data_IF_779912919680
#
_entry.id   IF_779912919680
#
_cell.length_a   1.000
_cell.length_b   1.000
_cell.length_c   1.000
_cell.angle_alpha   90.00
_cell.angle_beta   90.00
_cell.angle_gamma   90.00
#
_symmetry.space_group_name_H-M   'P 1'
#
loop_
_entity.id
_entity.type
_entity.pdbx_description
1 polymer ?
#
# COMPACT_ATOMS: atom_id res chain seq x y z
N UNK A 1 -42.19 11.13 7.96
CA UNK A 1 -41.65 9.93 7.66
C UNK A 1 -39.95 10.44 7.01
N UNK A 2 -39.26 11.38 7.21
CA UNK A 2 -38.11 11.89 7.12
C UNK A 2 -37.13 11.42 7.67
N UNK A 3 -36.91 11.58 9.11
CA UNK A 3 -35.98 10.56 10.22
C UNK A 3 -35.52 9.23 9.87
N UNK A 4 -35.88 8.39 9.35
CA UNK A 4 -35.40 7.18 9.11
C UNK A 4 -34.37 7.32 8.10
N UNK A 5 -34.29 7.69 7.06
CA UNK A 5 -33.59 8.09 5.70
C UNK A 5 -32.32 8.83 6.18
N UNK A 6 -32.21 9.86 7.01
CA UNK A 6 -31.32 10.24 7.20
C UNK A 6 -30.01 9.70 8.16
N UNK A 7 -30.85 8.44 8.64
CA UNK A 7 -30.03 7.56 10.18
C UNK A 7 -29.30 6.38 9.25
N UNK A 8 -29.95 6.33 7.64
CA UNK A 8 -29.39 5.14 7.58
C UNK A 8 -28.04 5.64 6.16
N UNK A 9 -27.93 6.89 5.40
CA UNK A 9 -27.21 7.42 5.00
C UNK A 9 -25.90 7.94 6.10
N UNK A 10 -26.26 8.46 7.39
CA UNK A 10 -25.09 8.79 8.08
C UNK A 10 -24.38 7.34 8.72
N UNK A 11 -25.24 6.31 8.89
CA UNK A 11 -24.58 5.17 9.22
C UNK A 11 -23.60 4.19 7.81
N UNK A 12 -24.35 4.39 6.86
CA UNK A 12 -23.34 3.85 5.27
C UNK A 12 -22.16 4.94 5.10
N UNK A 13 -22.27 6.17 5.55
CA UNK A 13 -21.17 7.20 5.23
C UNK A 13 -20.11 6.70 6.34
N UNK A 14 -20.40 6.63 7.79
CA UNK A 14 -19.62 6.32 8.75
C UNK A 14 -18.85 4.88 8.16
N UNK A 15 -19.96 3.85 8.18
CA UNK A 15 -19.12 2.72 7.48
C UNK A 15 -18.24 2.99 6.52
N UNK A 16 -18.52 3.34 5.06
CA UNK A 16 -17.72 3.86 4.41
C UNK A 16 -16.64 4.20 4.92
N UNK A 17 -16.34 4.97 5.48
CA UNK A 17 -15.15 6.41 5.91
C UNK A 17 -14.49 5.13 6.88
N UNK A 18 -14.75 4.78 8.22
CA UNK A 18 -14.39 2.96 8.72
C UNK A 18 -13.84 1.93 7.73
N UNK A 19 -14.02 1.96 6.63
CA UNK A 19 -13.62 0.75 5.80
C UNK A 19 -12.16 1.85 5.16
N UNK A 20 -12.33 2.88 4.60
CA UNK A 20 -11.32 3.71 4.24
C UNK A 20 -10.34 3.57 4.94
N UNK A 21 -10.53 3.93 6.10
CA UNK A 21 -9.27 3.91 7.43
C UNK A 21 -8.96 2.70 7.74
N UNK A 22 -9.64 1.40 7.75
CA UNK A 22 -9.09 0.13 7.34
C UNK A 22 -8.30 -0.49 6.84
N UNK A 23 -8.57 -0.01 5.43
CA UNK A 23 -7.70 -0.05 4.19
C UNK A 23 -6.52 1.22 4.15
N UNK A 24 -6.16 2.12 4.20
CA UNK A 24 -5.39 2.62 4.45
C UNK A 24 -4.21 2.39 5.40
N UNK A 25 -4.73 2.09 6.94
CA UNK A 25 -3.74 0.79 7.82
C UNK A 25 -2.88 0.07 7.62
N UNK A 26 -3.34 -1.29 6.72
CA UNK A 26 -3.16 -1.95 5.59
C UNK A 26 -2.50 -2.01 4.93
N UNK A 27 -2.61 -1.06 3.65
CA UNK A 27 -1.92 0.18 2.92
C UNK A 27 -0.65 0.02 3.35
N UNK A 28 -0.23 1.04 4.65
CA UNK A 28 0.87 1.61 5.35
C UNK A 28 1.68 0.59 5.83
N UNK A 29 1.38 -0.51 6.23
CA UNK A 29 1.97 -1.66 6.75
C UNK A 29 2.32 -2.31 6.27
N UNK A 30 1.29 -2.72 4.53
CA UNK A 30 2.19 -3.13 3.84
C UNK A 30 3.42 -2.28 3.28
N UNK A 31 3.26 -1.40 3.15
CA UNK A 31 4.68 -0.62 2.52
C UNK A 31 5.16 -0.30 3.54
N UNK A 32 5.36 -0.61 5.02
CA UNK A 32 6.33 -0.75 6.06
C UNK A 32 6.92 -1.83 6.07
N UNK A 33 6.25 -3.28 5.57
CA UNK A 33 6.66 -4.40 5.41
C UNK A 33 7.71 -4.72 4.78
N UNK A 34 7.68 -3.94 3.55
CA UNK A 34 8.28 -3.96 1.90
C UNK A 34 9.64 -3.40 2.41
N UNK A 35 9.52 -2.37 2.81
CA UNK A 35 10.26 -1.22 2.93
C UNK A 35 11.69 -2.03 3.74
N UNK A 36 11.17 -2.93 4.49
CA UNK A 36 12.06 -3.53 5.77
C UNK A 36 12.67 -4.37 5.31
N UNK A 37 11.92 -5.05 4.10
CA UNK A 37 12.89 -6.75 3.29
C UNK A 37 13.71 -5.80 2.22
N UNK A 38 13.81 -4.33 1.83
CA UNK A 38 14.56 -4.22 0.26
C UNK A 38 15.73 -2.95 1.09
N UNK A 39 17.06 -3.29 -0.06
CA UNK A 39 17.43 -2.37 0.38
C UNK A 39 17.40 -1.49 -0.91
N UNK A 40 17.81 -0.33 -0.81
CA UNK A 40 17.96 0.73 -1.67
C UNK A 40 19.22 1.31 -1.18
N UNK A 41 20.34 2.08 -2.76
CA UNK A 41 21.01 2.60 -2.83
C UNK A 41 20.50 4.12 -2.45
N UNK A 42 19.11 4.61 -2.62
CA UNK A 42 18.56 5.78 -2.04
C UNK A 42 17.97 5.84 -0.75
N UNK A 43 17.66 6.04 0.19
CA UNK A 43 17.35 6.44 1.55
C UNK A 43 15.84 6.73 1.07
N UNK A 44 15.74 8.25 0.09
CA UNK A 44 14.67 8.85 -0.37
C UNK A 44 13.64 8.27 -1.00
N UNK A 45 13.81 6.89 -1.87
CA UNK A 45 13.12 6.26 -2.32
C UNK A 45 12.40 5.12 -1.28
N UNK A 46 13.03 4.47 -0.14
CA UNK A 46 12.16 3.75 0.52
C UNK A 46 11.23 4.98 1.70
N UNK A 47 11.60 6.22 1.50
CA UNK A 47 10.80 6.91 2.42
C UNK A 47 9.80 7.45 1.27
N UNK A 48 10.00 7.53 -0.28
CA UNK A 48 9.13 7.28 -1.05
C UNK A 48 8.03 6.51 -1.04
N UNK A 49 7.92 5.41 -0.99
CA UNK A 49 6.99 4.45 -1.05
C UNK A 49 6.14 4.28 0.58
N UNK A 50 6.64 4.80 1.54
CA UNK A 50 5.56 5.43 2.83
C UNK A 50 4.81 6.63 2.44
N UNK A 51 5.54 7.59 1.72
CA UNK A 51 4.69 8.46 1.22
C UNK A 51 3.57 8.28 0.09
N UNK A 52 3.64 7.49 -0.45
CA UNK A 52 3.16 6.90 -1.51
C UNK A 52 2.00 6.15 -1.09
N UNK A 53 2.07 5.54 0.36
CA UNK A 53 0.98 4.81 0.78
C UNK A 53 0.06 5.94 1.87
N UNK A 54 0.83 6.70 2.29
CA UNK A 54 0.40 7.74 3.02
C UNK A 54 -0.39 8.72 2.58
N UNK A 55 -0.41 9.49 1.16
CA UNK A 55 -1.21 10.23 0.36
C UNK A 55 -2.01 9.39 -0.56
N UNK A 56 -2.15 8.23 -0.29
CA UNK A 56 -3.46 7.46 -1.14
C UNK A 56 -3.29 7.31 -2.46
N UNK A 57 -1.88 7.51 -3.23
CA UNK A 57 -1.68 7.47 -4.27
C UNK A 57 -2.16 6.13 -5.10
N UNK A 58 -3.36 6.81 -6.13
CA UNK A 58 -4.01 5.96 -7.15
C UNK A 58 -2.97 4.53 -7.82
N UNK A 59 -1.82 5.06 -8.31
CA UNK A 59 -0.81 3.85 -8.89
C UNK A 59 -0.25 2.65 -7.74
N UNK A 60 -0.22 3.62 -6.80
CA UNK A 60 0.46 2.33 -5.79
C UNK A 60 -0.81 1.98 -5.18
N UNK A 61 -2.39 2.65 -4.79
CA UNK A 61 -3.24 1.36 -4.62
C UNK A 61 -3.45 0.56 -5.29
N UNK A 62 -3.18 0.39 -6.96
CA UNK A 62 -3.70 -0.22 -7.71
C UNK A 62 -2.77 -1.38 -7.69
N UNK A 63 -1.33 -1.05 -7.03
CA UNK A 63 -0.06 -2.07 -7.46
C UNK A 63 -0.58 -3.18 -6.09
N UNK A 64 -1.00 -2.26 -4.75
CA UNK A 64 -1.03 -3.01 -3.62
C UNK A 64 -2.18 -3.69 -3.86
N UNK A 65 -3.18 -3.43 -4.31
CA UNK A 65 -4.80 -4.30 -4.34
C UNK A 65 -4.34 -5.60 -5.84
N UNK A 66 -3.52 -5.66 -6.48
CA UNK A 66 -3.12 -6.52 -7.10
C UNK A 66 -2.14 -7.22 -6.97
N UNK A 67 -1.40 -7.05 -5.71
CA UNK A 67 0.08 -8.12 -5.05
C UNK A 67 -1.10 -8.52 -4.02
N UNK A 68 -1.54 -8.13 -3.24
CA UNK A 68 -2.46 -7.94 -1.32
C UNK A 68 -3.30 -9.44 -1.58
N UNK A 69 -3.86 -10.48 -2.93
CA UNK A 69 -4.38 -11.46 -3.18
C UNK A 69 -3.29 -12.47 -3.41
N UNK A 70 -1.54 -11.94 -3.53
CA UNK A 70 -0.86 -13.27 -4.21
C UNK A 70 -0.36 -14.11 -2.28
N UNK A 71 -0.21 -15.55 -2.95
CA UNK A 71 -0.27 -16.33 -1.40
C UNK A 71 1.66 -16.15 -1.57
N UNK A 72 2.67 -16.24 -2.71
CA UNK A 72 3.75 -16.38 -2.47
C UNK A 72 4.55 -14.52 -2.19
N UNK A 73 5.34 -14.75 -1.50
CA UNK A 73 5.56 -13.54 -0.51
C UNK A 73 6.88 -13.28 -1.46
N UNK A 74 7.76 -13.90 -2.17
CA UNK A 74 8.68 -13.50 -2.93
C UNK A 74 8.67 -12.82 -4.37
N UNK A 75 7.85 -13.67 -4.96
CA UNK A 75 7.08 -13.59 -5.95
C UNK A 75 6.15 -12.00 -6.27
N UNK A 76 5.44 -11.69 -4.91
CA UNK A 76 5.06 -10.58 -4.27
C UNK A 76 5.79 -9.18 -4.21
N UNK A 77 7.06 -9.36 -3.97
CA UNK A 77 7.85 -8.47 -3.60
C UNK A 77 8.58 -8.10 -4.77
N UNK A 78 9.06 -10.06 -5.55
CA UNK A 78 10.05 -9.34 -7.06
C UNK A 78 9.32 -8.49 -7.83
N UNK A 79 7.93 -8.73 -7.82
CA UNK A 79 6.68 -8.07 -8.60
C UNK A 79 6.70 -6.30 -7.98
N UNK A 80 6.22 -6.16 -7.09
CA UNK A 80 6.57 -4.75 -6.94
C UNK A 80 7.68 -4.25 -6.96
N UNK A 81 8.97 -4.56 -6.66
CA UNK A 81 10.26 -3.86 -6.64
C UNK A 81 10.47 -3.29 -8.29
N UNK A 82 9.69 -4.58 -9.43
CA UNK A 82 9.82 -4.46 -11.02
C UNK A 82 9.16 -2.92 -11.00
N UNK A 83 7.39 -3.07 -10.06
CA UNK A 83 6.85 -1.95 -10.65
C UNK A 83 6.78 -0.79 -10.17
N UNK A 84 7.75 -0.40 -9.01
CA UNK A 84 7.93 -0.12 -8.47
C UNK A 84 9.23 1.03 -9.33
N UNK A 85 10.61 0.40 -9.63
CA UNK A 85 11.48 0.51 -10.36
C UNK A 85 10.86 1.12 -11.87
N UNK A 86 10.26 0.80 -12.29
CA UNK A 86 9.64 0.76 -13.89
C UNK A 86 8.63 2.21 -13.60
N UNK A 87 7.34 2.24 -12.67
CA UNK A 87 6.59 3.37 -12.60
C UNK A 87 7.16 4.48 -12.15
N UNK A 88 7.82 4.67 -11.25
CA UNK A 88 8.26 5.69 -9.77
C UNK A 88 9.75 5.85 -10.18
N UNK A 89 10.64 5.04 -11.25
CA UNK A 89 11.83 5.40 -11.50
C UNK A 89 12.98 5.29 -10.07
N UNK A 90 12.12 4.62 -9.56
CA UNK A 90 13.40 3.50 -8.30
C UNK A 90 14.25 2.43 -8.69
N UNK A 91 15.52 3.02 -7.62
CA UNK A 91 16.33 1.20 -7.83
C UNK A 91 16.36 0.20 -6.39
N UNK A 92 15.21 0.02 -6.38
CA UNK A 92 14.84 -1.19 -5.17
C UNK A 92 15.43 -2.46 -5.79
N UNK A 93 15.92 -3.21 -4.45
CA UNK A 93 16.27 -4.35 -4.47
C UNK A 93 16.27 -5.10 -3.01
N UNK A 94 15.77 -6.54 -3.02
CA UNK A 94 15.78 -7.31 -2.25
C UNK A 94 17.02 -7.09 -1.24
N UNK A 95 16.87 -7.68 -0.15
CA UNK A 95 17.89 -7.66 1.45
C UNK A 95 18.85 -8.84 0.78
N UNK A 96 19.76 -8.80 0.35
CA UNK A 96 20.33 -10.39 0.30
C UNK A 96 20.33 -10.97 1.85
N UNK A 97 20.30 -11.89 2.28
CA UNK A 97 20.09 -12.45 2.99
C UNK A 97 21.78 -12.70 2.79
N UNK A 98 22.53 -12.45 4.16
CA UNK A 98 23.61 -12.17 4.10
C UNK A 98 24.00 -13.85 4.95
N UNK A 99 24.33 -14.71 4.09
CA UNK A 99 24.02 -16.36 4.19
C UNK A 99 25.69 -15.71 5.68
#
# INVERSE_FOLDING_TARGET
MKRKYEENEDKFHEKKKRMVEIELGELVDFALDIVNKLNSTNEGHLSQIVRLAVDEDKVFLKIWKSLATRKDENERIQKFISLMNVLFDMNLKTKSETI
#
